data_IF_010517971900
#
_entry.id   IF_010517971900
#
_cell.length_a   1.000
_cell.length_b   1.000
_cell.length_c   1.000
_cell.angle_alpha   90.00
_cell.angle_beta   90.00
_cell.angle_gamma   90.00
#
_symmetry.space_group_name_H-M   'P 1'
#
loop_
_entity.id
_entity.type
_entity.pdbx_description
1 polymer ?
#
# COMPACT_ATOMS: atom_id res chain seq x y z
N UNK A 1 -7.84 -27.45 -11.93
CA UNK A 1 -6.57 -27.81 -11.61
C UNK A 1 -6.08 -26.82 -10.52
N UNK A 2 -5.66 -26.98 -9.26
CA UNK A 2 -5.35 -26.25 -7.95
C UNK A 2 -3.35 -25.36 -8.97
N UNK A 3 -3.63 -24.37 -8.90
CA UNK A 3 -2.24 -23.15 -9.04
C UNK A 3 -1.37 -23.49 -8.86
N UNK A 4 -1.25 -24.68 -7.39
CA UNK A 4 -0.19 -24.70 -6.69
C UNK A 4 0.68 -26.05 -7.79
N UNK A 5 0.05 -26.38 -8.72
CA UNK A 5 0.65 -27.60 -9.40
C UNK A 5 1.36 -26.85 -11.12
N UNK A 6 1.00 -25.00 -11.32
CA UNK A 6 1.56 -24.65 -12.04
C UNK A 6 2.72 -24.53 -12.26
N UNK A 7 3.69 -24.25 -13.53
CA UNK A 7 4.60 -23.40 -13.34
C UNK A 7 5.09 -22.34 -13.45
N UNK A 8 5.97 -21.27 -12.93
CA UNK A 8 5.93 -20.09 -13.29
C UNK A 8 5.37 -19.59 -14.43
N UNK A 9 6.68 -20.32 -15.34
CA UNK A 9 5.81 -19.85 -17.08
C UNK A 9 4.35 -19.62 -16.84
N UNK A 10 3.86 -21.45 -16.43
CA UNK A 10 2.37 -20.93 -16.70
C UNK A 10 1.35 -20.17 -16.06
N UNK A 11 1.57 -19.94 -14.57
CA UNK A 11 1.33 -18.45 -13.86
C UNK A 11 1.57 -17.49 -14.11
N UNK A 12 2.85 -16.50 -14.98
CA UNK A 12 2.76 -15.55 -15.77
C UNK A 12 1.55 -15.80 -16.90
N UNK A 13 1.64 -16.35 -18.02
CA UNK A 13 0.11 -16.83 -19.12
C UNK A 13 -0.76 -16.77 -18.49
N UNK A 14 -0.89 -16.54 -17.00
CA UNK A 14 -2.38 -16.71 -16.82
C UNK A 14 -2.61 -15.32 -16.31
N UNK A 15 -1.61 -14.62 -15.59
CA UNK A 15 -1.31 -12.94 -15.05
C UNK A 15 -1.89 -12.31 -16.30
N UNK A 16 -1.17 -12.67 -17.55
CA UNK A 16 -1.38 -11.66 -19.03
C UNK A 16 -1.96 -12.25 -19.55
N UNK A 17 -2.42 -13.07 -19.64
CA UNK A 17 -3.86 -13.83 -20.70
C UNK A 17 -5.26 -13.78 -19.99
N UNK A 18 -5.33 -13.74 -18.82
CA UNK A 18 -6.69 -13.71 -18.25
C UNK A 18 -7.43 -12.47 -17.93
N UNK A 19 -8.72 -12.57 -17.65
CA UNK A 19 -9.78 -11.31 -17.80
C UNK A 19 -10.07 -11.52 -16.20
N UNK A 20 -10.16 -12.61 -15.43
CA UNK A 20 -10.14 -13.68 -14.32
C UNK A 20 -9.39 -13.08 -13.83
N UNK A 21 -9.78 -11.33 -12.90
CA UNK A 21 -9.20 -10.74 -11.49
C UNK A 21 -8.86 -11.88 -10.13
N UNK A 22 -9.69 -12.77 -9.74
CA UNK A 22 -9.65 -13.51 -8.75
C UNK A 22 -8.13 -14.22 -9.14
N UNK A 23 -8.49 -14.88 -10.24
CA UNK A 23 -7.01 -15.78 -10.84
C UNK A 23 -5.39 -15.43 -11.17
N UNK A 24 -5.97 -13.98 -11.38
CA UNK A 24 -4.89 -13.15 -11.29
C UNK A 24 -4.16 -13.08 -9.75
N UNK A 25 -5.13 -12.63 -8.98
CA UNK A 25 -4.54 -12.73 -7.46
C UNK A 25 -4.29 -13.90 -7.25
N UNK A 26 -4.78 -14.84 -7.15
CA UNK A 26 -4.12 -16.31 -6.96
C UNK A 26 -2.54 -16.70 -8.00
N UNK A 27 -2.64 -16.49 -8.98
CA UNK A 27 -1.42 -16.79 -9.83
C UNK A 27 -0.34 -15.87 -9.24
N UNK A 28 -0.44 -14.58 -8.56
CA UNK A 28 0.39 -13.81 -8.31
C UNK A 28 0.87 -14.13 -6.98
N UNK A 29 -0.55 -14.79 -5.78
CA UNK A 29 0.20 -15.11 -4.19
C UNK A 29 0.87 -16.49 -4.75
N UNK A 30 0.78 -17.51 -5.74
CA UNK A 30 1.24 -18.58 -5.62
C UNK A 30 2.66 -18.14 -5.97
N UNK A 31 2.77 -17.35 -7.00
CA UNK A 31 4.78 -16.71 -7.52
C UNK A 31 4.99 -16.29 -6.30
N UNK A 32 4.64 -15.32 -5.50
CA UNK A 32 5.45 -14.47 -4.82
C UNK A 32 5.71 -15.80 -3.34
N UNK A 33 4.58 -17.09 -3.11
CA UNK A 33 5.49 -17.88 -2.49
C UNK A 33 6.29 -18.69 -2.66
N UNK A 34 7.25 -18.85 -4.25
CA UNK A 34 7.97 -19.50 -4.45
C UNK A 34 8.99 -18.73 -4.64
N UNK A 35 8.90 -17.26 -4.77
CA UNK A 35 10.03 -16.77 -5.40
C UNK A 35 10.65 -16.38 -4.10
N UNK A 36 12.04 -16.48 -4.30
CA UNK A 36 13.24 -15.86 -3.04
C UNK A 36 13.18 -14.50 -2.79
N UNK A 37 13.46 -14.10 -1.50
CA UNK A 37 13.42 -12.91 -0.97
C UNK A 37 14.51 -11.23 -2.07
N UNK A 38 15.08 -12.18 -2.71
CA UNK A 38 16.11 -11.24 -3.88
C UNK A 38 14.99 -10.91 -4.68
N UNK A 39 14.41 -12.14 -5.55
CA UNK A 39 13.22 -12.31 -6.55
C UNK A 39 12.21 -11.12 -5.97
N UNK A 40 12.17 -11.16 -5.01
CA UNK A 40 10.55 -10.43 -4.29
C UNK A 40 11.18 -9.21 -4.43
N UNK A 41 12.16 -8.98 -4.09
CA UNK A 41 12.67 -7.48 -3.76
C UNK A 41 12.84 -6.85 -5.67
N UNK A 42 13.38 -7.50 -6.16
CA UNK A 42 13.46 -7.66 -8.16
C UNK A 42 12.03 -6.60 -8.54
N UNK A 43 11.42 -7.81 -7.92
CA UNK A 43 9.53 -7.65 -8.08
C UNK A 43 9.02 -6.28 -7.79
N UNK A 44 9.37 -6.02 -6.67
CA UNK A 44 8.87 -4.77 -6.13
C UNK A 44 9.71 -3.15 -6.47
N UNK A 45 10.81 -3.29 -6.63
CA UNK A 45 11.70 -2.53 -7.40
C UNK A 45 11.28 -1.89 -8.72
N UNK A 46 11.20 -3.20 -9.69
CA UNK A 46 10.74 -2.98 -10.65
C UNK A 46 9.67 -2.60 -11.34
N UNK A 47 8.51 -3.03 -10.17
CA UNK A 47 7.01 -2.58 -10.00
C UNK A 47 6.26 -2.86 -11.91
N UNK A 48 7.03 -4.25 -12.63
CA UNK A 48 6.45 -4.00 -13.84
C UNK A 48 4.91 -4.68 -13.91
N UNK A 49 4.45 -5.46 -12.89
CA UNK A 49 2.74 -5.42 -12.54
C UNK A 49 2.94 -5.28 -11.43
N UNK A 50 2.02 -3.87 -11.08
CA UNK A 50 2.02 -2.65 -9.98
C UNK A 50 0.62 -3.76 -9.11
N UNK A 51 -0.05 -4.60 -9.84
CA UNK A 51 -1.23 -5.31 -9.26
C UNK A 51 -0.21 -6.76 -8.39
N UNK A 52 0.52 -6.56 -8.83
CA UNK A 52 1.53 -7.85 -7.63
C UNK A 52 1.97 -7.47 -6.25
N UNK A 53 2.62 -6.29 -6.72
CA UNK A 53 3.60 -5.29 -5.73
C UNK A 53 2.91 -6.05 -4.26
N UNK A 54 1.70 -5.50 -3.94
CA UNK A 54 1.33 -6.19 -2.86
C UNK A 54 1.40 -7.46 -2.44
N UNK A 55 1.32 -8.39 -3.38
CA UNK A 55 1.69 -9.63 -2.53
C UNK A 55 2.92 -9.71 -2.25
N UNK A 56 3.92 -9.55 -3.84
CA UNK A 56 5.52 -9.60 -3.21
C UNK A 56 5.52 -8.89 -1.61
N UNK A 57 5.28 -7.76 -1.61
CA UNK A 57 5.42 -6.97 -0.25
C UNK A 57 5.07 -7.65 1.04
N UNK A 58 3.88 -8.60 0.77
CA UNK A 58 3.09 -8.77 2.02
C UNK A 58 4.05 -10.80 2.06
N UNK A 59 4.25 -11.32 1.35
CA UNK A 59 5.17 -11.96 1.27
C UNK A 59 6.72 -11.71 1.78
N UNK A 60 7.19 -11.11 1.08
CA UNK A 60 8.56 -10.15 2.34
C UNK A 60 8.36 -10.11 3.40
N UNK A 61 7.42 -9.14 3.63
CA UNK A 61 6.98 -8.79 4.92
C UNK A 61 7.19 -10.21 6.34
N UNK A 62 6.69 -11.34 5.65
CA UNK A 62 6.70 -12.76 6.36
C UNK A 62 8.14 -13.04 6.68
N UNK A 63 8.45 -12.95 5.62
CA UNK A 63 10.36 -13.46 5.67
C UNK A 63 10.85 -12.46 6.41
N UNK A 64 11.07 -11.30 5.77
CA UNK A 64 12.21 -10.11 5.98
C UNK A 64 11.87 -9.25 6.16
N UNK A 65 10.87 -9.07 7.55
CA UNK A 65 9.89 -7.65 7.20
C UNK A 65 10.16 -6.14 7.46
N UNK A 66 11.77 -6.13 8.13
CA UNK A 66 12.42 -4.88 7.96
C UNK A 66 12.54 -4.65 6.69
N UNK A 67 13.41 -5.27 5.71
CA UNK A 67 13.50 -5.29 4.39
C UNK A 67 12.06 -4.46 3.47
N UNK A 68 10.92 -5.44 3.58
CA UNK A 68 9.86 -4.90 3.04
C UNK A 68 9.11 -4.22 3.87
N UNK A 69 9.33 -3.47 4.97
CA UNK A 69 8.70 -1.78 5.72
C UNK A 69 9.70 -0.80 5.30
N UNK A 70 11.31 -1.40 5.12
CA UNK A 70 11.85 0.18 4.52
C UNK A 70 11.60 -0.27 2.64
N UNK A 71 11.55 -1.00 2.47
CA UNK A 71 10.92 -0.39 0.82
C UNK A 71 9.28 -0.39 1.00
N UNK A 72 8.41 -0.55 1.55
CA UNK A 72 7.04 0.19 1.47
C UNK A 72 7.33 1.31 1.69
N UNK A 73 7.93 2.15 3.08
CA UNK A 73 8.08 3.27 3.06
C UNK A 73 9.15 3.91 2.14
N UNK A 74 9.74 3.22 1.16
CA UNK A 74 9.80 3.77 -0.12
C UNK A 74 9.36 4.62 -1.18
N UNK A 75 8.43 3.60 -1.11
CA UNK A 75 6.60 3.58 -2.22
C UNK A 75 6.45 4.31 -1.86
N UNK A 76 5.98 4.70 -0.67
CA UNK A 76 5.02 6.08 0.16
C UNK A 76 5.67 7.43 0.17
N UNK A 77 6.75 7.32 0.60
CA UNK A 77 7.52 8.27 0.56
C UNK A 77 7.80 9.38 -0.46
N UNK A 78 8.28 8.43 -1.43
CA UNK A 78 9.10 8.77 -3.18
C UNK A 78 7.45 8.85 -3.52
N UNK A 79 6.53 8.34 -3.70
CA UNK A 79 5.30 8.36 -4.06
C UNK A 79 5.59 7.35 -5.71
N UNK A 80 5.68 6.18 -5.64
CA UNK A 80 5.75 5.25 -6.57
C UNK A 80 4.76 4.46 -6.48
N UNK A 81 4.37 4.28 -7.90
CA UNK A 81 3.25 3.18 -8.55
C UNK A 81 1.50 4.64 -8.12
N UNK A 82 0.88 3.87 -8.57
CA UNK A 82 -0.76 4.39 -8.32
C UNK A 82 -1.34 4.71 -6.90
N UNK A 83 -2.63 5.07 -6.77
CA UNK A 83 -2.42 5.86 -4.88
C UNK A 83 -3.65 4.18 -4.46
N UNK A 84 -3.81 3.13 -5.36
CA UNK A 84 -4.50 2.01 -4.77
C UNK A 84 -3.16 1.29 -4.09
N UNK A 85 -2.04 1.04 -5.04
CA UNK A 85 -1.19 0.31 -4.34
C UNK A 85 -0.41 1.18 -3.43
N UNK A 86 -0.27 2.62 -3.26
CA UNK A 86 -0.09 2.96 -2.33
C UNK A 86 -0.67 2.90 -0.67
N UNK A 87 -1.88 2.51 -0.83
CA UNK A 87 -2.95 2.05 -0.12
C UNK A 87 -2.74 0.59 0.66
N UNK A 88 -2.65 -0.04 -0.37
CA UNK A 88 -1.93 -1.45 0.01
C UNK A 88 -0.53 -1.38 1.00
N UNK A 89 0.15 -1.15 0.61
CA UNK A 89 1.54 -0.53 1.23
C UNK A 89 1.44 0.16 2.60
N UNK A 90 0.86 1.10 2.45
CA UNK A 90 0.19 1.89 3.77
C UNK A 90 -0.17 1.03 4.81
N UNK A 91 -1.83 0.09 4.21
CA UNK A 91 -2.24 -1.03 5.35
C UNK A 91 -1.03 -1.74 5.96
N UNK A 92 0.01 -2.68 4.81
CA UNK A 92 1.32 -3.32 5.74
C UNK A 92 1.95 -2.85 5.73
N UNK A 93 2.73 -1.25 5.95
CA UNK A 93 3.13 -0.84 7.08
C UNK A 93 2.99 -0.27 8.56
N UNK A 94 1.73 0.19 8.61
CA UNK A 94 1.00 0.29 9.44
C UNK A 94 0.72 -0.66 10.59
N UNK A 95 0.12 -1.66 9.74
CA UNK A 95 0.23 -2.87 10.66
C UNK A 95 1.47 -3.42 11.23
N UNK A 96 2.44 -3.26 10.43
CA UNK A 96 4.06 -3.94 10.75
C UNK A 96 4.36 -2.80 12.26
N UNK A 97 4.04 -1.52 11.71
CA UNK A 97 4.95 -0.65 12.94
C UNK A 97 4.25 1.03 12.34
N UNK A 98 3.26 0.91 13.34
CA UNK A 98 2.04 2.30 12.77
C UNK A 98 3.08 3.66 13.35
N UNK A 99 3.35 3.58 13.81
CA UNK A 99 4.45 4.74 15.17
C UNK A 99 5.32 5.25 14.26
N UNK A 100 5.92 3.86 13.71
CA UNK A 100 7.52 4.52 12.88
C UNK A 100 6.98 4.75 11.05
N UNK A 101 5.45 4.45 10.61
CA UNK A 101 4.79 4.61 9.58
C UNK A 101 4.70 6.06 9.72
N UNK A 102 3.76 6.44 10.46
CA UNK A 102 3.12 7.76 10.63
C UNK A 102 4.25 8.85 11.02
N UNK A 103 5.27 8.45 11.62
CA UNK A 103 6.48 9.35 11.99
C UNK A 103 7.42 9.71 10.72
N UNK A 104 7.77 8.88 9.73
CA UNK A 104 8.59 8.65 8.26
C UNK A 104 7.26 9.08 7.49
N UNK A 105 6.28 8.90 7.31
CA UNK A 105 5.38 10.16 6.37
C UNK A 105 5.53 11.54 6.55
N UNK A 106 6.12 11.71 7.21
CA UNK A 106 6.28 13.32 7.65
C UNK A 106 7.46 13.87 6.60
N UNK A 107 8.24 12.96 5.63
CA UNK A 107 9.17 13.15 4.91
C UNK A 107 8.69 12.86 3.87
N UNK A 108 7.22 12.67 2.99
CA UNK A 108 7.27 12.90 1.56
C UNK A 108 6.38 14.36 1.28
N UNK A 109 6.86 14.66 0.38
CA UNK A 109 6.71 15.60 -0.27
C UNK A 109 5.61 15.79 -1.54
N UNK A 110 5.05 15.29 -1.55
CA UNK A 110 3.67 15.13 -2.70
C UNK A 110 2.43 15.01 -2.12
N UNK A 111 1.80 15.73 -2.61
CA UNK A 111 -0.29 15.23 -2.09
C UNK A 111 -0.11 13.10 -2.10
N UNK A 112 -1.29 13.30 -1.74
CA UNK A 112 -1.73 12.13 -1.55
C UNK A 112 -2.82 11.14 -2.29
N UNK A 113 -3.27 10.12 -3.13
CA UNK A 113 -4.65 10.33 -3.96
C UNK A 113 -5.27 9.66 -3.45
N UNK A 114 -6.39 9.89 -3.94
CA UNK A 114 -7.88 9.25 -2.94
C UNK A 114 -7.58 8.10 -2.11
N UNK A 115 -6.91 7.08 -2.75
CA UNK A 115 -7.46 5.67 -1.69
C UNK A 115 -6.11 5.68 -0.86
N UNK A 116 -5.14 6.22 -0.80
CA UNK A 116 -4.07 6.04 0.37
C UNK A 116 -4.31 7.25 1.28
N UNK A 117 -5.37 8.27 0.83
CA UNK A 117 -5.57 8.97 1.65
C UNK A 117 -6.87 8.83 2.75
N UNK A 118 -7.73 7.56 2.08
CA UNK A 118 -9.10 6.90 2.70
C UNK A 118 -8.56 6.33 3.61
N UNK A 119 -7.43 5.42 3.03
CA UNK A 119 -6.94 4.46 4.33
C UNK A 119 -6.52 4.44 5.38
N UNK A 120 -5.50 5.83 5.30
CA UNK A 120 -4.59 6.58 6.25
C UNK A 120 -5.77 7.41 7.44
N UNK A 121 -7.27 7.86 7.00
CA UNK A 121 -8.49 8.47 7.34
C UNK A 121 -8.85 7.35 8.57
N UNK A 122 -8.85 6.10 7.64
CA UNK A 122 -9.45 4.96 8.47
C UNK A 122 -8.62 4.43 9.27
N UNK A 123 -7.14 4.14 9.13
CA UNK A 123 -6.63 3.99 10.08
C UNK A 123 -6.19 4.80 11.41
N UNK A 124 -6.43 6.17 11.21
CA UNK A 124 -6.34 6.85 12.13
C UNK A 124 -7.49 7.41 13.09
N UNK A 125 -8.82 6.88 12.97
CA UNK A 125 -9.94 6.22 13.92
C UNK A 125 -9.37 5.75 14.61
N UNK A 126 -8.36 4.76 15.03
CA UNK A 126 -8.09 4.10 16.07
C UNK A 126 -6.61 4.60 16.52
N UNK A 127 -5.70 5.32 15.66
CA UNK A 127 -4.44 5.58 16.47
C UNK A 127 -4.33 7.23 17.51
N UNK A 128 -3.49 6.80 18.54
CA UNK A 128 -3.39 7.87 19.51
C UNK A 128 -2.89 8.94 19.35
N UNK A 129 -3.61 9.77 20.05
CA UNK A 129 -3.57 11.43 19.58
C UNK A 129 -2.16 11.84 19.85
N UNK A 130 -1.73 11.51 21.18
CA UNK A 130 -0.90 12.49 22.01
C UNK A 130 0.55 12.77 21.07
N UNK A 131 0.46 12.26 20.17
CA UNK A 131 1.79 12.18 19.05
C UNK A 131 1.69 12.23 17.86
N UNK A 132 0.83 12.82 17.50
CA UNK A 132 0.83 13.09 15.73
C UNK A 132 1.42 13.94 15.39
N UNK A 133 1.83 13.95 14.32
CA UNK A 133 3.07 14.71 13.61
C UNK A 133 2.24 15.95 12.99
N UNK A 134 2.27 17.35 13.17
CA UNK A 134 1.50 18.45 12.23
C UNK A 134 2.49 18.13 10.93
N UNK A 135 3.39 18.02 10.44
CA UNK A 135 3.40 17.70 9.13
C UNK A 135 2.63 16.95 8.09
N UNK A 136 2.44 15.44 9.11
CA UNK A 136 1.74 14.86 8.31
C UNK A 136 0.30 14.97 8.82
N UNK A 137 -0.70 15.52 9.41
CA UNK A 137 -1.64 16.15 9.22
C UNK A 137 -2.01 16.94 8.13
N UNK A 138 -0.99 17.80 8.35
CA UNK A 138 -0.97 19.21 6.95
C UNK A 138 -0.96 18.46 5.74
N UNK A 139 -0.17 17.36 5.31
CA UNK A 139 -0.21 16.59 4.36
C UNK A 139 -1.68 15.64 3.75
N UNK A 140 -2.18 14.96 5.14
CA UNK A 140 -3.56 14.45 5.04
C UNK A 140 -4.60 15.66 4.46
N UNK A 141 -4.92 16.97 5.06
CA UNK A 141 -5.54 17.91 5.14
C UNK A 141 -5.17 18.81 3.27
N UNK A 142 -4.17 18.93 3.08
CA UNK A 142 -3.86 19.28 1.53
C UNK A 142 -4.38 18.25 0.53
N UNK A 143 -3.82 17.01 0.90
CA UNK A 143 -4.37 15.89 0.19
C UNK A 143 -6.00 15.86 -0.01
N UNK A 144 -6.53 15.31 1.13
CA UNK A 144 -8.10 15.74 1.15
C UNK A 144 -8.78 17.12 0.22
N UNK A 145 -8.18 18.42 0.34
CA UNK A 145 -8.23 19.32 0.01
C UNK A 145 -8.22 19.52 -1.68
N UNK A 146 -7.30 18.57 -1.82
CA UNK A 146 -7.06 18.55 -3.67
C UNK A 146 -8.04 17.46 -4.05
N UNK A 147 -8.49 16.99 -3.54
CA UNK A 147 -9.56 15.60 -4.15
C UNK A 147 -10.61 16.99 -5.14
N UNK A 148 -11.33 15.70 -5.83
CA UNK A 148 -12.34 15.98 -6.54
C UNK A 148 -13.86 15.86 -5.72
N UNK A 149 -14.44 17.05 -5.77
CA UNK A 149 -15.77 17.47 -5.29
C UNK A 149 -16.40 15.73 -4.42
N UNK A 150 -16.52 15.18 -5.31
CA UNK A 150 -17.30 14.08 -5.62
C UNK A 150 -16.64 13.05 -4.38
N UNK A 151 -15.08 13.07 -4.79
CA UNK A 151 -14.42 12.18 -3.37
C UNK A 151 -14.44 13.14 -2.52
N UNK A 152 -14.71 14.37 -1.89
CA UNK A 152 -14.39 14.86 -1.21
C UNK A 152 -15.81 14.63 0.28
N UNK A 153 -17.18 14.47 -0.60
CA UNK A 153 -18.46 14.14 0.03
C UNK A 153 -18.30 12.44 0.13
N UNK A 154 -17.44 11.61 -0.38
CA UNK A 154 -17.55 10.31 -0.10
C UNK A 154 -16.99 10.31 1.40
N UNK A 155 -15.70 11.16 1.81
CA UNK A 155 -14.77 11.14 2.76
C UNK A 155 -15.56 12.24 3.90
N UNK A 156 -16.23 12.39 3.81
CA UNK A 156 -16.16 13.74 3.96
C UNK A 156 -16.66 13.70 5.83
N UNK A 157 -17.50 12.62 6.34
CA UNK A 157 -17.66 11.92 7.36
C UNK A 157 -16.40 11.59 8.33
N UNK A 158 -15.09 10.92 7.79
CA UNK A 158 -13.75 10.46 8.04
C UNK A 158 -13.01 11.45 8.40
N UNK A 159 -13.36 12.32 7.03
CA UNK A 159 -12.18 13.63 7.50
C UNK A 159 -12.18 14.74 8.36
N UNK A 160 -14.04 14.68 8.89
CA UNK A 160 -14.43 15.24 9.89
C UNK A 160 -14.19 15.01 11.31
N UNK A 161 -13.84 13.52 11.30
CA UNK A 161 -14.06 12.53 12.59
C UNK A 161 -12.83 13.16 12.43
N UNK A 162 -11.36 12.39 11.43
CA UNK A 162 -10.37 13.04 11.72
C UNK A 162 -9.75 14.29 12.46
N UNK A 163 -10.19 15.34 11.32
CA UNK A 163 -10.43 16.92 12.03
C UNK A 163 -10.48 17.43 13.49
N UNK A 164 -11.48 16.39 14.10
CA UNK A 164 -11.74 16.69 15.47
C UNK A 164 -11.00 16.21 16.50
N UNK A 165 -10.44 14.93 16.08
CA UNK A 165 -9.44 14.45 17.14
C UNK A 165 -8.35 14.54 17.21
N UNK A 166 -7.39 15.30 15.86
CA UNK A 166 -6.19 15.76 15.76
C UNK A 166 -5.97 17.09 15.55
#
# INVERSE_FOLDING_TARGET
MELKNHTNAQLYGIIEETEDLDKTGEAFEELMKRSSDDELVEFIEDMAYIEGVPYALDELMKRSPAKAFDMGMDILINNKGDHFLQACVWSACYDFNDTKTVTLMTQRKTPMGYSLTEAILLSMDSYPTNSFPPAFKKLIVDSYNDMPQEKKAEFSEMFDAFSNKF
#
